data_IF_779541703216
#
_entry.id   IF_779541703216
#
_cell.length_a   1.000
_cell.length_b   1.000
_cell.length_c   1.000
_cell.angle_alpha   90.00
_cell.angle_beta   90.00
_cell.angle_gamma   90.00
#
_symmetry.space_group_name_H-M   'P 1'
#
loop_
_entity.id
_entity.type
_entity.pdbx_description
1 polymer ?
#
# COMPACT_ATOMS: atom_id res chain seq x y z
N UNK A 1 2.62 34.72 -0.32
CA UNK A 1 1.17 33.90 -0.06
C UNK A 1 1.56 32.23 -0.85
N UNK A 2 1.72 31.44 0.39
CA UNK A 2 1.67 30.03 0.40
C UNK A 2 1.36 29.39 -0.53
N UNK A 3 1.76 28.72 -1.34
CA UNK A 3 2.08 27.40 -2.44
C UNK A 3 1.84 26.36 -1.99
N UNK A 4 0.97 26.01 -0.52
CA UNK A 4 1.01 24.56 -0.34
C UNK A 4 0.21 24.03 -1.39
N UNK A 5 1.01 23.32 -2.24
CA UNK A 5 0.83 22.52 -3.84
C UNK A 5 -0.66 21.61 -3.05
N UNK A 6 -1.69 21.31 -3.09
CA UNK A 6 -2.66 20.02 -2.88
C UNK A 6 -1.88 18.97 -3.09
N UNK A 7 -1.67 18.20 -2.12
CA UNK A 7 -1.13 17.19 -1.99
C UNK A 7 -1.88 16.05 -2.92
N UNK A 8 -1.21 15.59 -4.06
CA UNK A 8 -1.96 14.88 -5.36
C UNK A 8 -2.34 13.24 -4.34
N UNK A 9 -3.68 13.12 -4.83
CA UNK A 9 -4.01 11.81 -4.10
C UNK A 9 -2.98 11.12 -4.73
N UNK A 10 -2.89 9.82 -3.95
CA UNK A 10 -1.52 8.46 -4.68
C UNK A 10 -2.55 7.30 -4.45
N UNK A 11 -2.38 7.06 -5.72
CA UNK A 11 -3.20 5.04 -5.83
C UNK A 11 -2.52 4.38 -4.44
N UNK A 12 -3.46 3.64 -3.21
CA UNK A 12 -2.91 2.99 -2.59
C UNK A 12 -2.25 1.78 -3.21
N UNK A 13 -2.12 0.61 -2.34
CA UNK A 13 -1.82 -0.82 -2.84
C UNK A 13 -2.90 -1.49 -3.09
N UNK A 14 -4.63 -1.02 -2.11
CA UNK A 14 -5.68 -1.89 -3.24
C UNK A 14 -5.84 -1.28 -4.27
N UNK A 15 -6.00 0.32 -4.41
CA UNK A 15 -6.19 0.79 -5.84
C UNK A 15 -5.00 0.23 -7.28
N UNK A 16 -3.89 -0.31 -7.13
CA UNK A 16 -3.13 -0.67 -7.58
C UNK A 16 -3.99 -2.08 -8.13
N UNK A 17 -3.85 -2.80 -7.39
CA UNK A 17 -4.68 -4.43 -7.48
C UNK A 17 -6.18 -4.33 -8.03
N UNK A 18 -6.62 -3.07 -7.51
CA UNK A 18 -8.13 -2.70 -8.59
C UNK A 18 -7.65 -3.17 -9.92
N UNK A 19 -6.65 -2.15 -10.29
CA UNK A 19 -6.61 -1.89 -11.81
C UNK A 19 -5.81 -2.69 -12.43
N UNK A 20 -5.01 -3.80 -11.39
CA UNK A 20 -4.76 -5.10 -12.27
C UNK A 20 -6.21 -6.00 -12.16
N UNK A 21 -6.73 -6.17 -11.21
CA UNK A 21 -8.47 -6.67 -11.52
C UNK A 21 -8.79 -6.20 -13.19
N UNK A 22 -9.01 -4.99 -13.27
CA UNK A 22 -9.17 -3.97 -14.48
C UNK A 22 -8.56 -4.31 -15.80
N UNK A 23 -7.74 -4.71 -15.80
CA UNK A 23 -6.25 -5.03 -16.41
C UNK A 23 -7.25 -6.40 -17.10
N UNK A 24 -7.60 -7.33 -16.23
CA UNK A 24 -7.48 -8.64 -16.43
C UNK A 24 -9.01 -8.93 -17.02
N UNK A 25 -9.81 -8.38 -16.60
CA UNK A 25 -11.47 -8.16 -17.37
C UNK A 25 -11.62 -7.67 -18.06
N UNK A 26 -10.44 -6.60 -18.58
CA UNK A 26 -10.78 -6.03 -19.94
C UNK A 26 -8.97 -5.91 -20.97
N UNK A 27 -8.17 -7.50 -20.71
CA UNK A 27 -7.43 -7.37 -21.72
C UNK A 27 -6.94 -6.48 -22.88
N UNK A 28 -7.59 -6.12 -23.67
CA UNK A 28 -7.10 -5.54 -24.68
C UNK A 28 -7.57 -3.75 -24.55
N UNK A 29 -7.82 -3.31 -23.77
CA UNK A 29 -7.96 -2.15 -22.89
C UNK A 29 -6.50 -1.49 -22.84
N UNK A 30 -6.48 -0.23 -23.79
CA UNK A 30 -5.18 0.46 -23.88
C UNK A 30 -5.09 1.11 -22.45
N UNK A 31 -3.64 1.65 -22.20
CA UNK A 31 -2.99 2.34 -21.10
C UNK A 31 -3.74 3.87 -20.72
N UNK A 32 -3.95 4.41 -21.53
CA UNK A 32 -4.65 5.33 -21.38
C UNK A 32 -6.29 5.26 -20.91
N UNK A 33 -6.71 4.33 -21.75
CA UNK A 33 -8.00 3.96 -21.10
C UNK A 33 -8.09 3.83 -19.84
N UNK A 34 -7.42 2.70 -19.33
CA UNK A 34 -7.15 2.65 -17.48
C UNK A 34 -6.59 3.66 -16.90
N UNK A 35 -5.88 4.36 -17.48
CA UNK A 35 -5.51 5.71 -16.88
C UNK A 35 -7.02 6.23 -16.62
N UNK A 36 -7.18 7.00 -17.37
CA UNK A 36 -9.07 7.21 -17.44
C UNK A 36 -9.71 6.91 -16.39
N UNK A 37 -10.26 5.26 -16.27
CA UNK A 37 -10.99 4.74 -15.69
C UNK A 37 -10.19 4.63 -14.04
N UNK A 38 -8.72 5.02 -13.84
CA UNK A 38 -7.98 4.91 -12.68
C UNK A 38 -8.54 6.32 -12.10
N UNK A 39 -8.58 7.39 -12.78
CA UNK A 39 -8.88 8.20 -12.35
C UNK A 39 -10.14 8.63 -11.94
N UNK A 40 -10.83 8.22 -12.23
CA UNK A 40 -12.74 8.42 -11.90
C UNK A 40 -12.93 7.00 -10.99
N UNK A 41 -12.38 6.10 -10.86
CA UNK A 41 -12.59 5.39 -9.99
C UNK A 41 -11.91 5.64 -8.20
N UNK A 42 -10.95 6.16 -8.63
CA UNK A 42 -9.77 6.22 -7.67
C UNK A 42 -9.84 8.01 -6.79
N UNK A 43 -10.56 9.09 -7.75
CA UNK A 43 -10.92 9.94 -7.90
C UNK A 43 -9.08 10.63 -7.64
N UNK A 44 -8.50 10.32 -8.67
CA UNK A 44 -7.11 11.30 -8.80
C UNK A 44 -7.10 12.08 -9.19
N UNK A 45 -6.64 13.49 -8.49
CA UNK A 45 -6.31 14.51 -8.85
C UNK A 45 -5.24 14.98 -10.75
N UNK A 46 -4.50 13.62 -10.76
CA UNK A 46 -4.15 13.82 -12.08
C UNK A 46 -4.23 12.56 -12.93
N UNK A 47 -4.11 12.10 -14.13
CA UNK A 47 -3.94 11.18 -14.88
C UNK A 47 -2.76 10.72 -14.41
N UNK A 48 -2.52 9.22 -14.27
CA UNK A 48 -1.53 8.75 -14.45
C UNK A 48 -1.01 8.22 -15.26
N UNK A 49 0.52 8.65 -15.40
CA UNK A 49 1.22 8.31 -16.89
C UNK A 49 0.99 6.86 -17.49
N UNK A 50 1.21 6.05 -18.56
CA UNK A 50 1.26 5.11 -19.25
C UNK A 50 2.44 4.07 -18.74
N UNK A 51 3.61 4.99 -18.36
CA UNK A 51 5.06 4.20 -17.69
C UNK A 51 4.35 3.61 -16.24
N UNK A 52 3.04 4.89 -15.66
CA UNK A 52 3.21 4.80 -14.24
C UNK A 52 2.07 3.56 -13.97
N UNK A 53 0.97 3.37 -15.05
CA UNK A 53 -0.12 1.79 -15.48
C UNK A 53 0.76 0.62 -15.97
N UNK A 54 2.08 0.82 -16.46
CA UNK A 54 2.91 -0.61 -17.29
C UNK A 54 3.45 -0.90 -15.84
N UNK A 55 4.03 0.10 -15.29
CA UNK A 55 4.61 -0.41 -13.84
C UNK A 55 3.90 -1.45 -12.37
N UNK A 56 2.72 -0.39 -12.36
CA UNK A 56 1.95 -1.08 -11.55
C UNK A 56 1.27 -2.21 -12.04
N UNK A 57 0.65 -2.43 -13.27
CA UNK A 57 0.34 -3.91 -13.53
C UNK A 57 1.94 -5.16 -14.01
N UNK A 58 2.64 -4.83 -13.92
CA UNK A 58 4.24 -5.56 -13.60
C UNK A 58 4.41 -6.16 -12.32
N UNK A 59 3.92 -5.12 -11.12
CA UNK A 59 4.39 -5.06 -9.67
C UNK A 59 3.72 -5.47 -9.13
N UNK A 60 2.09 -5.10 -9.48
CA UNK A 60 1.34 -5.52 -8.39
C UNK A 60 0.13 -6.35 -9.02
N UNK A 61 0.36 -7.44 -9.32
CA UNK A 61 -0.35 -8.84 -9.68
C UNK A 61 -0.67 -9.17 -8.64
N UNK A 62 -0.22 -9.47 -7.48
CA UNK A 62 -0.67 -10.63 -6.37
C UNK A 62 -1.26 -9.42 -5.25
N UNK A 63 -2.23 -9.64 -4.74
CA UNK A 63 -3.14 -9.00 -3.39
C UNK A 63 -2.25 -8.56 -2.66
N UNK A 64 -2.12 -7.37 -1.88
CA UNK A 64 -1.84 -7.47 -1.11
C UNK A 64 -1.92 -7.74 0.22
N UNK A 65 -1.13 -8.24 1.13
CA UNK A 65 -0.89 -8.95 2.19
C UNK A 65 -1.21 -8.26 3.36
N UNK A 66 -0.87 -6.79 3.40
CA UNK A 66 -0.53 -5.65 4.20
C UNK A 66 -2.19 -5.68 4.66
N UNK A 67 -2.17 -5.19 6.23
CA UNK A 67 -3.97 -5.02 6.46
C UNK A 67 -4.30 -3.15 6.19
N UNK A 68 -2.63 -2.51 6.40
CA UNK A 68 -2.72 -1.08 5.97
C UNK A 68 -2.71 -1.26 4.26
N UNK A 69 -3.10 -1.92 3.40
CA UNK A 69 -3.25 -1.62 1.73
C UNK A 69 -3.66 -0.60 1.21
N UNK A 70 -5.29 0.00 1.83
CA UNK A 70 -5.91 1.04 1.82
C UNK A 70 -5.52 2.33 2.31
N UNK A 71 -4.60 2.11 2.69
CA UNK A 71 -4.17 3.69 3.25
C UNK A 71 -2.45 4.50 2.80
N UNK A 72 -1.59 3.00 2.41
CA UNK A 72 -0.39 2.85 1.82
C UNK A 72 -0.81 3.11 0.68
N UNK A 73 0.39 3.87 0.30
CA UNK A 73 0.78 3.60 -0.93
C UNK A 73 1.76 3.13 -1.82
N UNK A 74 2.97 2.62 -0.93
CA UNK A 74 4.02 1.90 -1.14
C UNK A 74 4.21 0.80 -0.48
N UNK A 75 4.17 0.14 -1.01
CA UNK A 75 4.95 -1.44 -0.65
C UNK A 75 6.51 -1.48 -0.67
N UNK A 76 6.88 -1.21 0.86
CA UNK A 76 8.50 -1.33 0.88
C UNK A 76 8.70 -3.01 1.76
N UNK A 77 9.32 -3.42 1.20
CA UNK A 77 9.85 -4.39 1.66
C UNK A 77 10.60 -4.74 3.22
N UNK A 78 10.01 -5.49 4.36
CA UNK A 78 10.47 -5.44 5.40
C UNK A 78 11.94 -6.07 5.70
N UNK A 79 12.70 -4.96 6.48
CA UNK A 79 13.95 -5.32 6.16
C UNK A 79 14.32 -6.92 7.00
N UNK A 80 13.61 -7.07 8.45
CA UNK A 80 13.56 -8.12 9.07
C UNK A 80 12.76 -8.94 9.32
N UNK A 81 12.13 -9.53 8.30
CA UNK A 81 10.81 -10.26 8.38
C UNK A 81 10.91 -11.00 9.71
N UNK A 82 11.63 -11.95 9.91
CA UNK A 82 11.71 -12.64 11.50
C UNK A 82 11.38 -11.57 12.72
N UNK A 83 12.21 -10.85 12.58
CA UNK A 83 12.21 -9.77 13.43
C UNK A 83 10.55 -9.27 13.73
N UNK A 84 10.06 -8.29 12.96
CA UNK A 84 8.99 -8.06 12.76
C UNK A 84 7.56 -9.27 13.08
N UNK A 85 8.11 -10.15 12.75
CA UNK A 85 7.28 -11.50 12.88
C UNK A 85 7.02 -12.01 14.20
N UNK A 86 8.27 -12.23 15.09
CA UNK A 86 8.17 -11.86 16.48
C UNK A 86 7.87 -10.82 16.91
N UNK A 87 8.22 -10.06 16.71
CA UNK A 87 7.83 -8.57 17.83
C UNK A 87 5.91 -8.37 17.62
N UNK A 88 5.29 -8.76 16.29
CA UNK A 88 4.21 -8.84 16.19
C UNK A 88 3.34 -10.17 16.89
N UNK A 89 3.52 -11.17 17.03
CA UNK A 89 3.06 -12.39 17.69
C UNK A 89 3.28 -11.81 19.22
N UNK A 90 4.75 -11.12 20.05
CA UNK A 90 5.05 -10.86 21.40
C UNK A 90 3.87 -9.65 21.63
N UNK A 91 3.65 -8.30 20.63
CA UNK A 91 2.08 -7.37 21.29
C UNK A 91 1.03 -7.81 20.88
N UNK A 92 0.59 -8.39 20.17
CA UNK A 92 -0.56 -9.53 20.16
C UNK A 92 -0.80 -9.93 21.66
N UNK A 93 0.42 -10.63 22.28
CA UNK A 93 0.13 -11.12 23.11
C UNK A 93 -0.20 -10.44 24.07
N UNK A 94 0.85 -9.42 24.07
CA UNK A 94 0.81 -8.14 25.28
C UNK A 94 -0.73 -7.75 25.42
N UNK A 95 -1.22 -7.45 23.98
CA UNK A 95 -2.58 -7.15 24.26
C UNK A 95 -3.68 -7.56 24.53
N UNK A 96 -3.79 -9.13 24.65
CA UNK A 96 -4.40 -10.08 25.49
C UNK A 96 -4.46 -9.71 26.95
N UNK A 97 -3.15 -9.78 27.57
CA UNK A 97 -2.38 -9.58 28.77
C UNK A 97 -3.20 -8.20 29.28
N UNK A 98 -3.52 -7.07 28.47
CA UNK A 98 -3.61 -5.73 28.80
C UNK A 98 -2.36 -5.19 29.26
N UNK A 99 -1.58 -5.43 28.74
CA UNK A 99 0.07 -4.65 29.28
C UNK A 99 -0.30 -3.31 27.92
N UNK A 100 0.33 -2.51 29.15
CA UNK A 100 0.76 -1.04 28.19
C UNK A 100 2.27 -0.98 27.31
N UNK A 101 1.97 -1.42 26.02
CA UNK A 101 3.37 -1.28 25.17
C UNK A 101 3.50 0.34 24.88
N UNK A 102 4.75 0.34 25.07
CA UNK A 102 5.89 1.21 25.06
C UNK A 102 6.50 1.08 23.34
N UNK A 103 6.90 2.45 23.23
CA UNK A 103 8.19 2.20 22.32
C UNK A 103 9.66 1.96 22.60
N UNK A 104 9.49 1.90 23.57
CA UNK A 104 10.72 1.75 24.50
C UNK A 104 10.93 0.24 24.50
N UNK A 105 9.86 -0.35 25.23
CA UNK A 105 9.19 -1.90 25.87
C UNK A 105 9.73 -2.71 24.14
N UNK A 106 9.09 -2.19 23.10
CA UNK A 106 9.48 -2.60 21.54
C UNK A 106 10.85 -2.65 21.46
N UNK A 107 11.50 -1.68 21.81
CA UNK A 107 12.68 -1.87 21.26
C UNK A 107 13.49 -2.82 21.95
N UNK A 108 13.65 -3.09 22.80
CA UNK A 108 14.16 -4.01 24.13
C UNK A 108 13.99 -5.42 24.19
N UNK A 109 12.57 -5.21 23.43
CA UNK A 109 12.07 -6.66 22.68
C UNK A 109 13.09 -7.23 21.13
N UNK A 110 12.87 -6.46 20.64
CA UNK A 110 13.37 -6.50 18.99
C UNK A 110 15.04 -6.45 19.25
N UNK A 111 15.41 -6.39 20.32
CA UNK A 111 17.13 -7.08 20.70
C UNK A 111 17.65 -8.04 20.92
N UNK A 112 16.35 -8.78 21.96
CA UNK A 112 16.25 -10.16 22.33
C UNK A 112 15.58 -11.22 21.39
#
# INVERSE_FOLDING_TARGET
MSARGKMKKRMTLADKHALHKERALRPTAKYNDLAAWAVQTFDLTCTPTNATIGAILKRHGSEPTRADSNARSLDRPVQLPLVELKLDEWVLRCEELNVCITGELIRKQAQA
#
